data_IF_274097903921
#
_entry.id   IF_274097903921
#
_cell.length_a   1.000
_cell.length_b   1.000
_cell.length_c   1.000
_cell.angle_alpha   90.00
_cell.angle_beta   90.00
_cell.angle_gamma   90.00
#
_symmetry.space_group_name_H-M   'P 1'
#
loop_
_entity.id
_entity.type
_entity.pdbx_description
1 polymer ?
#
# COMPACT_ATOMS: atom_id res chain seq x y z
N UNK A 1 21.60 41.77 1.71
CA UNK A 1 21.38 42.04 0.65
C UNK A 1 22.13 40.77 -0.08
N UNK A 2 21.83 39.63 0.16
CA UNK A 2 22.92 38.46 -0.43
C UNK A 2 21.86 37.45 -1.03
N UNK A 3 21.24 38.14 -2.50
CA UNK A 3 20.86 37.30 -3.52
C UNK A 3 21.52 36.19 -3.57
N UNK A 4 21.69 34.85 -3.41
CA UNK A 4 22.63 33.37 -3.88
C UNK A 4 22.04 33.30 -5.35
N UNK A 5 23.19 33.13 -6.25
CA UNK A 5 22.63 33.29 -8.00
C UNK A 5 22.11 32.32 -8.19
N UNK A 6 21.91 31.40 -7.34
CA UNK A 6 21.32 29.58 -8.16
C UNK A 6 20.00 29.38 -7.77
N UNK A 7 19.32 30.46 -7.26
CA UNK A 7 17.97 30.30 -7.29
C UNK A 7 17.05 30.71 -8.78
N UNK A 8 18.11 31.53 -9.59
CA UNK A 8 17.70 31.76 -11.19
C UNK A 8 17.46 30.84 -12.05
N UNK A 9 18.39 29.61 -11.95
CA UNK A 9 18.63 28.43 -12.68
C UNK A 9 17.56 27.29 -13.12
N UNK A 10 17.40 26.71 -11.96
CA UNK A 10 16.32 25.72 -11.55
C UNK A 10 14.96 25.70 -11.71
N UNK A 11 14.59 27.15 -11.32
CA UNK A 11 13.03 27.59 -11.42
C UNK A 11 12.25 28.46 -11.83
N UNK A 12 11.52 28.46 -12.95
CA UNK A 12 10.88 29.78 -13.12
C UNK A 12 10.28 30.51 -12.13
N UNK A 13 9.78 31.40 -12.25
CA UNK A 13 9.24 32.37 -11.58
C UNK A 13 7.58 32.26 -11.16
N UNK A 14 7.46 31.08 -12.18
CA UNK A 14 5.80 30.25 -12.04
C UNK A 14 6.02 29.30 -10.91
N UNK A 15 7.11 28.43 -10.86
CA UNK A 15 7.46 27.48 -10.12
C UNK A 15 7.96 28.29 -8.74
N UNK A 16 8.65 29.30 -8.53
CA UNK A 16 8.67 29.85 -7.18
C UNK A 16 7.17 30.27 -6.22
N UNK A 17 6.42 30.81 -7.36
CA UNK A 17 4.91 31.46 -7.12
C UNK A 17 3.99 29.98 -6.42
N UNK A 18 4.36 28.81 -7.12
CA UNK A 18 3.58 27.57 -6.79
C UNK A 18 4.21 26.77 -5.41
N UNK A 19 5.26 27.34 -5.23
CA UNK A 19 6.48 26.48 -4.14
C UNK A 19 5.82 27.32 -2.61
N UNK A 20 5.90 28.54 -3.34
CA UNK A 20 5.33 29.64 -1.51
C UNK A 20 4.01 29.47 -1.51
N UNK A 21 2.76 29.37 -2.69
CA UNK A 21 1.81 28.78 -2.45
C UNK A 21 1.24 27.77 -1.60
N UNK A 22 2.36 26.70 -1.53
CA UNK A 22 1.88 25.63 -0.87
C UNK A 22 2.82 25.51 0.13
N UNK A 23 3.41 26.53 0.75
CA UNK A 23 3.83 27.06 2.23
C UNK A 23 5.39 26.57 2.21
N UNK A 24 5.88 26.14 1.09
CA UNK A 24 7.12 26.03 0.89
C UNK A 24 8.29 26.80 0.83
N UNK A 25 9.57 26.74 0.88
CA UNK A 25 10.90 27.82 0.36
C UNK A 25 11.70 27.02 -0.75
N UNK A 26 11.77 28.30 -1.66
CA UNK A 26 12.76 27.56 -2.68
C UNK A 26 14.20 27.00 -2.09
N UNK A 27 14.56 27.53 -0.83
CA UNK A 27 15.66 26.94 -0.59
C UNK A 27 15.19 25.02 0.41
N UNK A 28 14.29 24.68 0.76
CA UNK A 28 13.87 23.48 1.37
C UNK A 28 13.45 22.49 -0.01
N UNK A 29 12.77 23.28 -1.42
CA UNK A 29 12.77 22.16 -2.14
C UNK A 29 14.13 21.94 -2.88
N UNK A 30 14.93 23.02 -3.37
CA UNK A 30 16.30 22.98 -3.25
C UNK A 30 16.97 21.82 -2.55
N UNK A 31 16.65 21.59 -1.35
CA UNK A 31 17.19 20.77 -0.26
C UNK A 31 16.67 19.31 -0.40
N UNK A 32 15.66 18.69 -0.93
CA UNK A 32 14.78 17.95 -1.81
C UNK A 32 15.42 17.55 -2.89
N UNK A 33 15.76 18.70 -3.62
CA UNK A 33 16.54 17.86 -5.03
C UNK A 33 17.75 17.37 -4.78
N UNK A 34 18.47 18.06 -3.84
CA UNK A 34 19.96 17.85 -3.91
C UNK A 34 19.97 16.21 -3.24
N UNK A 35 18.76 16.11 -2.28
CA UNK A 35 18.82 14.79 -1.43
C UNK A 35 18.54 13.84 -2.42
N UNK A 36 17.92 14.32 -3.36
CA UNK A 36 17.16 12.94 -4.89
C UNK A 36 18.39 12.38 -5.30
N UNK A 37 19.00 13.44 -5.57
CA UNK A 37 20.51 13.25 -6.55
C UNK A 37 21.76 12.52 -5.45
N UNK A 38 21.83 13.39 -4.40
CA UNK A 38 22.63 12.47 -3.94
C UNK A 38 22.00 10.70 -3.39
N UNK A 39 21.14 10.28 -3.10
CA UNK A 39 20.43 9.65 -2.99
C UNK A 39 20.19 9.63 -1.15
N UNK A 40 19.44 8.46 -0.45
CA UNK A 40 19.05 8.63 1.19
C UNK A 40 20.06 8.02 1.39
N UNK A 41 20.86 9.08 2.64
CA UNK A 41 22.04 8.40 3.58
C UNK A 41 21.23 7.38 4.82
N UNK A 42 21.96 6.30 4.24
CA UNK A 42 21.40 5.37 6.09
C UNK A 42 20.85 6.24 7.54
N UNK A 43 20.15 5.73 7.51
CA UNK A 43 19.69 6.43 8.87
C UNK A 43 20.63 5.95 10.26
N UNK A 44 21.42 6.69 10.82
CA UNK A 44 22.15 6.32 11.83
C UNK A 44 20.76 5.55 12.63
N UNK A 45 20.94 4.22 13.50
CA UNK A 45 20.55 3.92 14.09
C UNK A 45 20.98 4.56 15.83
N UNK A 46 20.07 5.30 16.67
CA UNK A 46 20.60 4.89 17.87
C UNK A 46 20.25 3.58 18.30
N UNK A 47 19.74 3.52 18.97
CA UNK A 47 19.45 2.25 19.91
C UNK A 47 18.01 1.58 19.38
N UNK A 48 17.91 0.38 20.16
CA UNK A 48 16.36 -0.52 19.87
C UNK A 48 15.64 0.57 21.20
N UNK A 49 14.26 0.51 21.21
CA UNK A 49 12.91 1.29 22.15
C UNK A 49 13.14 -0.06 23.27
N UNK A 50 12.78 0.09 24.12
CA UNK A 50 13.23 -0.96 25.34
C UNK A 50 11.65 -0.44 26.17
N UNK A 51 11.23 -1.36 26.98
CA UNK A 51 10.19 -1.32 28.09
C UNK A 51 10.80 0.02 28.68
N UNK A 52 9.42 0.92 28.85
CA UNK A 52 9.90 2.60 29.45
C UNK A 52 10.86 3.52 29.11
N UNK A 53 11.04 3.15 27.55
CA UNK A 53 11.79 3.72 26.58
C UNK A 53 11.44 3.65 25.14
N UNK A 54 10.52 4.25 24.55
CA UNK A 54 9.97 4.55 23.36
C UNK A 54 9.10 3.04 23.35
N UNK A 55 8.61 2.35 24.33
CA UNK A 55 8.00 1.10 24.30
C UNK A 55 6.75 1.09 25.54
N UNK A 56 5.66 1.45 25.58
CA UNK A 56 5.16 1.29 27.20
C UNK A 56 4.29 0.01 26.58
N UNK A 57 4.34 -0.84 27.89
CA UNK A 57 3.47 -1.98 28.39
C UNK A 57 2.46 -1.48 28.67
N UNK A 58 1.34 -2.30 28.05
CA UNK A 58 -0.28 -1.98 29.01
C UNK A 58 -0.42 -3.19 30.20
N UNK A 59 -1.12 -2.71 30.81
CA UNK A 59 -0.92 -3.87 31.91
C UNK A 59 -2.20 -4.83 31.57
N UNK A 60 -1.89 -5.53 32.27
CA UNK A 60 -2.93 -6.69 31.76
C UNK A 60 -4.37 -6.35 32.43
N UNK A 61 -4.38 -6.01 33.57
CA UNK A 61 -5.51 -5.62 34.20
C UNK A 61 -6.46 -4.29 33.56
N UNK A 62 -5.80 -3.62 32.55
CA UNK A 62 -6.31 -2.36 31.85
C UNK A 62 -6.68 -3.13 30.25
N UNK A 63 -6.76 -3.95 29.62
CA UNK A 63 -6.66 -4.18 28.73
C UNK A 63 -8.40 -4.15 28.01
N UNK A 64 -9.31 -4.77 29.29
CA UNK A 64 -10.65 -4.49 29.20
C UNK A 64 -10.94 -3.36 29.34
N UNK A 65 -10.32 -2.35 30.07
CA UNK A 65 -10.93 -0.85 30.54
C UNK A 65 -10.44 -0.25 29.07
N UNK A 66 -9.21 -0.56 28.33
CA UNK A 66 -8.89 -0.18 26.70
C UNK A 66 -10.07 -0.14 25.93
N UNK A 67 -10.02 -2.15 25.37
CA UNK A 67 -10.56 -2.08 24.56
C UNK A 67 -12.08 -1.65 24.30
N UNK A 68 -13.06 -1.49 25.82
CA UNK A 68 -14.01 -1.29 26.07
C UNK A 68 -14.09 0.18 25.23
N UNK A 69 -13.07 1.23 25.73
CA UNK A 69 -13.11 2.72 25.26
C UNK A 69 -13.12 2.43 23.94
N UNK A 70 -11.71 1.68 23.64
CA UNK A 70 -11.84 1.52 21.68
C UNK A 70 -13.47 1.26 20.80
N UNK A 71 -13.87 0.64 21.45
CA UNK A 71 -14.93 -0.09 20.94
C UNK A 71 -16.23 1.12 20.86
N UNK A 72 -16.27 2.00 22.00
CA UNK A 72 -17.40 2.89 22.72
C UNK A 72 -16.87 4.25 21.59
N UNK A 73 -15.36 4.21 21.31
CA UNK A 73 -15.37 5.42 20.30
C UNK A 73 -15.31 5.01 19.12
N UNK A 74 -15.25 3.92 18.72
CA UNK A 74 -15.36 3.60 17.16
C UNK A 74 -16.70 3.85 16.64
N UNK A 75 -17.33 2.95 17.91
CA UNK A 75 -19.12 3.61 17.58
C UNK A 75 -19.85 4.85 17.56
N UNK A 76 -18.75 5.89 17.94
CA UNK A 76 -18.84 7.28 17.60
C UNK A 76 -18.34 7.94 16.66
N UNK A 77 -17.77 7.01 15.49
CA UNK A 77 -17.03 7.44 14.62
C UNK A 77 -16.08 8.35 14.75
N UNK A 78 -15.02 8.04 15.92
CA UNK A 78 -13.91 8.83 16.36
C UNK A 78 -12.81 7.82 15.84
N UNK A 79 -12.88 6.94 15.30
CA UNK A 79 -11.84 6.18 14.58
C UNK A 79 -11.63 5.92 13.14
N UNK A 80 -10.51 6.47 12.49
CA UNK A 80 -10.42 6.50 10.99
C UNK A 80 -9.23 6.29 10.83
N UNK A 81 -9.28 4.85 10.14
CA UNK A 81 -8.02 4.61 9.23
C UNK A 81 -7.75 5.23 7.76
N UNK A 82 -6.72 6.26 7.85
CA UNK A 82 -5.87 6.70 6.90
C UNK A 82 -5.25 5.81 6.35
N UNK A 83 -5.29 5.13 4.72
CA UNK A 83 -4.56 4.60 4.15
C UNK A 83 -3.92 5.86 3.23
N UNK A 84 -2.89 6.01 3.35
CA UNK A 84 -1.93 7.25 2.44
C UNK A 84 -2.27 6.36 0.98
N UNK A 85 -2.69 7.58 -0.06
CA UNK A 85 -2.05 7.58 -1.70
C UNK A 85 -0.46 7.01 -1.61
N UNK A 86 -0.41 6.10 -1.33
CA UNK A 86 0.94 5.47 -2.26
C UNK A 86 0.79 5.30 -3.61
N UNK A 87 1.45 6.27 -4.16
CA UNK A 87 1.96 5.96 -5.95
C UNK A 87 1.52 4.22 -6.42
N UNK A 88 1.08 3.91 -7.41
CA UNK A 88 0.44 2.50 -7.88
C UNK A 88 0.90 1.23 -6.78
N UNK A 89 0.03 0.30 -6.97
CA UNK A 89 0.17 -0.46 -5.74
C UNK A 89 0.96 -1.27 -6.11
N UNK A 90 2.01 -1.32 -7.38
CA UNK A 90 2.89 -2.34 -8.02
C UNK A 90 4.24 -3.03 -6.93
N UNK A 91 4.52 -2.17 -6.19
CA UNK A 91 5.09 -2.66 -4.89
C UNK A 91 4.48 -3.89 -4.04
N UNK A 92 3.47 -3.49 -3.62
CA UNK A 92 2.82 -4.27 -3.08
C UNK A 92 2.55 -5.21 -3.72
N UNK A 93 2.36 -5.85 -4.80
CA UNK A 93 1.99 -7.09 -5.96
C UNK A 93 3.31 -7.66 -6.44
N UNK A 94 4.76 -6.91 -6.31
CA UNK A 94 5.55 -7.23 -7.07
C UNK A 94 6.03 -8.96 -6.80
N UNK A 95 5.88 -9.63 -5.74
CA UNK A 95 5.89 -10.72 -5.65
C UNK A 95 4.42 -11.98 -6.73
N UNK A 96 3.87 -11.43 -6.73
CA UNK A 96 2.92 -11.39 -7.67
C UNK A 96 2.97 -11.59 -9.20
N UNK A 97 3.25 -10.28 -9.43
CA UNK A 97 3.59 -10.13 -11.20
C UNK A 97 4.96 -10.84 -11.44
N UNK A 98 5.72 -11.00 -9.98
CA UNK A 98 7.12 -12.14 -10.53
C UNK A 98 6.44 -13.41 -10.82
N UNK A 99 5.21 -14.16 -10.36
CA UNK A 99 5.01 -15.26 -9.97
C UNK A 99 3.89 -15.28 -11.49
N UNK A 100 3.26 -14.24 -12.04
CA UNK A 100 3.05 -14.13 -13.17
C UNK A 100 3.40 -14.19 -14.55
N UNK A 101 4.79 -13.25 -14.09
CA UNK A 101 5.29 -13.64 -15.18
C UNK A 101 6.26 -15.19 -15.65
N UNK A 102 6.45 -15.46 -14.50
CA UNK A 102 7.33 -17.05 -14.19
C UNK A 102 6.62 -18.03 -14.73
N UNK A 103 5.16 -17.42 -15.12
CA UNK A 103 3.81 -18.56 -15.32
C UNK A 103 3.16 -19.18 -13.82
N UNK A 104 3.71 -19.22 -12.53
CA UNK A 104 3.42 -19.45 -11.35
C UNK A 104 4.35 -19.28 -10.35
N UNK A 105 4.03 -19.45 -9.27
CA UNK A 105 4.70 -19.79 -7.93
C UNK A 105 6.19 -20.79 -8.15
N UNK A 106 6.99 -20.12 -7.91
CA UNK A 106 8.41 -21.36 -8.09
C UNK A 106 8.12 -22.35 -6.70
N UNK A 107 7.83 -21.94 -5.90
CA UNK A 107 7.31 -23.17 -4.60
C UNK A 107 6.15 -23.77 -5.11
N UNK A 108 5.83 -25.00 -5.01
CA UNK A 108 4.46 -25.71 -4.80
C UNK A 108 3.73 -25.36 -3.63
N UNK A 109 4.38 -25.20 -2.59
CA UNK A 109 3.81 -24.98 -1.43
C UNK A 109 3.22 -23.39 -1.12
N UNK A 110 4.04 -22.33 -1.94
CA UNK A 110 3.65 -21.43 -1.92
C UNK A 110 2.14 -21.07 -2.89
N UNK A 111 2.35 -22.05 -4.11
CA UNK A 111 1.19 -21.97 -4.66
C UNK A 111 -0.11 -22.87 -4.17
N UNK A 112 0.22 -23.78 -3.34
CA UNK A 112 -0.99 -24.67 -2.64
C UNK A 112 -1.22 -23.50 -1.54
N UNK A 113 -0.88 -22.25 -1.02
CA UNK A 113 -1.47 -21.54 0.25
C UNK A 113 -2.00 -20.62 -0.39
N UNK A 114 -1.75 -19.82 -2.08
CA UNK A 114 -2.02 -18.96 -2.65
C UNK A 114 -3.53 -19.24 -3.27
N UNK A 115 -4.09 -20.95 -3.20
CA UNK A 115 -4.88 -21.46 -3.41
C UNK A 115 -6.01 -21.45 -2.72
N UNK A 116 -5.33 -22.23 -1.54
CA UNK A 116 -6.08 -22.41 -0.34
C UNK A 116 -6.33 -21.13 0.68
N UNK A 117 -5.78 -19.64 0.44
CA UNK A 117 -6.48 -18.64 0.91
C UNK A 117 -7.12 -17.75 -0.18
N UNK A 118 -7.71 -18.22 -1.29
CA UNK A 118 -7.71 -16.68 -2.46
C UNK A 118 -8.97 -16.77 -2.02
N UNK A 119 -9.77 -17.89 -1.49
CA UNK A 119 -11.50 -17.23 -0.99
C UNK A 119 -11.95 -16.36 0.01
N UNK A 120 -10.74 -16.48 0.65
CA UNK A 120 -11.03 -15.69 2.04
C UNK A 120 -10.37 -14.08 1.58
N UNK A 121 -9.60 -13.80 0.50
CA UNK A 121 -9.93 -12.40 0.07
C UNK A 121 -10.64 -11.46 -0.41
N UNK A 122 -10.70 -9.99 0.24
CA UNK A 122 -12.01 -9.55 0.56
C UNK A 122 -12.19 -9.23 -1.42
N UNK A 123 -11.65 -9.32 -1.94
CA UNK A 123 -11.99 -9.04 -3.35
C UNK A 123 -12.32 -10.20 -3.96
N UNK A 124 -12.52 -11.28 -3.49
CA UNK A 124 -13.04 -13.03 -4.15
C UNK A 124 -14.14 -12.63 -4.57
N UNK A 125 -14.99 -12.11 -4.24
CA UNK A 125 -16.58 -12.08 -4.92
C UNK A 125 -16.09 -10.66 -6.10
N UNK A 126 -15.69 -9.93 -6.58
CA UNK A 126 -15.14 -9.49 -7.46
C UNK A 126 -14.73 -10.06 -8.09
N UNK A 127 -13.45 -10.60 -8.27
CA UNK A 127 -12.61 -11.52 -8.56
C UNK A 127 -13.38 -12.55 -9.08
N UNK A 128 -14.31 -13.19 -8.83
CA UNK A 128 -15.17 -14.32 -9.19
C UNK A 128 -16.09 -13.33 -10.51
N UNK A 129 -16.90 -11.98 -10.28
CA UNK A 129 -17.64 -12.04 -10.93
C UNK A 129 -16.85 -10.97 -12.08
N UNK A 130 -15.58 -10.71 -12.23
CA UNK A 130 -14.45 -10.63 -12.91
C UNK A 130 -14.36 -11.33 -14.47
N UNK A 131 -14.16 -12.93 -13.51
CA UNK A 131 -13.96 -14.17 -14.25
C UNK A 131 -15.50 -14.40 -14.94
N UNK A 132 -16.32 -14.48 -14.62
CA UNK A 132 -17.62 -14.64 -14.95
C UNK A 132 -18.09 -14.11 -16.09
N UNK A 133 -18.06 -13.12 -16.24
CA UNK A 133 -18.03 -11.78 -17.44
C UNK A 133 -17.26 -12.24 -18.56
N UNK A 134 -16.16 -13.25 -18.43
CA UNK A 134 -15.61 -13.63 -19.49
C UNK A 134 -15.85 -15.50 -19.86
N UNK A 135 -17.00 -15.80 -19.16
CA UNK A 135 -17.54 -16.96 -19.34
C UNK A 135 -16.68 -17.92 -18.31
N UNK A 136 -16.16 -17.75 -17.32
CA UNK A 136 -15.15 -18.72 -17.12
C UNK A 136 -15.62 -18.75 -15.78
N UNK A 137 -14.65 -19.72 -14.82
CA UNK A 137 -15.69 -19.85 -13.20
C UNK A 137 -14.33 -19.88 -12.35
N UNK A 138 -14.62 -19.32 -11.58
CA UNK A 138 -13.32 -18.65 -10.33
C UNK A 138 -13.21 -20.06 -9.47
N UNK A 139 -14.26 -20.93 -9.47
CA UNK A 139 -14.17 -22.48 -8.45
C UNK A 139 -13.32 -23.14 -9.39
N UNK A 140 -13.65 -23.30 -10.70
CA UNK A 140 -12.69 -23.91 -11.66
C UNK A 140 -11.21 -23.43 -11.87
N UNK A 141 -10.53 -22.87 -12.16
CA UNK A 141 -9.06 -21.96 -12.66
C UNK A 141 -8.84 -22.29 -11.12
N UNK A 142 -9.67 -22.39 -9.72
CA UNK A 142 -8.87 -23.08 -8.48
C UNK A 142 -8.17 -24.26 -7.93
N UNK A 143 -9.66 -24.86 -8.54
CA UNK A 143 -9.61 -26.48 -8.51
C UNK A 143 -8.28 -27.12 -9.74
N UNK A 144 -8.09 -26.35 -10.80
CA UNK A 144 -7.10 -26.34 -12.12
C UNK A 144 -5.96 -25.75 -11.56
N UNK A 145 -5.59 -25.25 -10.40
CA UNK A 145 -4.79 -24.44 -9.65
C UNK A 145 -4.05 -23.50 -10.69
N UNK A 146 -5.02 -23.27 -11.80
CA UNK A 146 -4.50 -21.94 -12.78
C UNK A 146 -3.68 -20.50 -11.98
N UNK A 147 -2.84 -20.57 -11.38
CA UNK A 147 -2.72 -19.57 -10.76
C UNK A 147 -2.03 -18.41 -11.42
N UNK A 148 -1.32 -18.50 -12.69
CA UNK A 148 -1.18 -17.30 -13.41
C UNK A 148 -2.45 -16.54 -14.18
N UNK A 149 -3.37 -17.32 -14.15
CA UNK A 149 -4.39 -16.88 -14.79
C UNK A 149 -5.39 -15.95 -13.82
N UNK A 150 -5.09 -16.54 -12.57
CA UNK A 150 -6.18 -16.28 -11.29
C UNK A 150 -5.29 -14.24 -11.00
N UNK A 151 -3.56 -14.62 -10.88
CA UNK A 151 -2.90 -13.35 -10.94
C UNK A 151 -3.33 -12.57 -11.99
N UNK A 152 -3.82 -12.89 -13.44
CA UNK A 152 -3.43 -12.37 -14.19
C UNK A 152 -4.71 -11.16 -13.99
N UNK A 153 -6.15 -11.77 -14.05
CA UNK A 153 -7.61 -11.28 -13.54
C UNK A 153 -6.97 -10.51 -12.66
N UNK A 154 -6.22 -10.46 -11.12
CA UNK A 154 -6.47 -9.33 -10.26
C UNK A 154 -5.48 -8.40 -11.17
N UNK A 155 -4.19 -8.37 -11.31
CA UNK A 155 -3.32 -7.39 -11.21
C UNK A 155 -3.47 -6.77 -12.63
N UNK A 156 -4.02 -7.27 -13.72
CA UNK A 156 -4.25 -6.88 -15.02
C UNK A 156 -5.91 -6.25 -15.16
N UNK A 157 -5.66 -5.21 -16.21
CA UNK A 157 -7.23 -4.89 -17.08
C UNK A 157 -7.80 -6.06 -17.64
N UNK A 158 -7.49 -7.12 -17.23
CA UNK A 158 -8.24 -8.51 -17.87
C UNK A 158 -9.41 -8.49 -16.87
N UNK A 159 -9.67 -7.79 -15.63
CA UNK A 159 -10.16 -7.95 -14.67
C UNK A 159 -10.17 -7.22 -13.19
N UNK A 160 -9.51 -7.15 -12.18
CA UNK A 160 -9.62 -6.26 -11.15
C UNK A 160 -9.04 -5.04 -11.74
N UNK A 161 -7.61 -5.32 -11.93
CA UNK A 161 -6.58 -4.29 -12.32
C UNK A 161 -5.92 -3.65 -11.20
N UNK A 162 -5.99 -4.44 -10.60
CA UNK A 162 -5.54 -4.06 -8.72
C UNK A 162 -3.99 -3.36 -8.87
N UNK A 163 -2.97 -3.89 -9.76
CA UNK A 163 -1.49 -3.67 -9.73
C UNK A 163 -1.62 -1.92 -10.59
N UNK A 164 -2.26 -1.57 -10.92
CA UNK A 164 -2.84 -0.41 -11.79
C UNK A 164 -3.38 0.58 -10.85
N UNK A 165 -4.19 0.29 -9.97
CA UNK A 165 -5.23 1.10 -8.87
C UNK A 165 -4.14 1.62 -7.80
N UNK A 166 -4.46 3.37 -7.28
CA UNK A 166 -4.25 3.62 -5.83
C UNK A 166 -4.85 2.32 -5.00
N UNK A 167 -3.91 2.47 -3.99
CA UNK A 167 -4.16 1.24 -2.55
C UNK A 167 -5.51 1.69 -2.16
N UNK A 168 -6.16 3.13 -2.01
CA UNK A 168 -7.28 3.31 -1.20
C UNK A 168 -8.36 2.70 -1.92
N UNK A 169 -7.97 1.93 -3.24
CA UNK A 169 -9.64 1.65 -3.99
C UNK A 169 -9.11 0.17 -3.62
N UNK A 170 -8.40 -0.71 -3.30
CA UNK A 170 -8.06 -1.85 -2.88
C UNK A 170 -8.77 -2.17 -1.82
N UNK A 171 -9.54 -3.25 -2.05
CA UNK A 171 -10.91 -4.19 -1.12
C UNK A 171 -9.76 -4.63 -0.40
N UNK A 172 -9.40 -4.13 1.01
CA UNK A 172 -8.67 -4.96 2.35
C UNK A 172 -9.44 -5.67 3.52
N UNK A 173 -11.04 -5.43 3.17
CA UNK A 173 -11.33 -6.07 4.32
C UNK A 173 -12.89 -6.52 3.52
N UNK A 174 -13.91 -7.56 3.90
CA UNK A 174 -14.94 -7.49 3.14
C UNK A 174 -16.10 -7.66 4.59
N UNK A 175 -16.79 -6.23 3.80
CA UNK A 175 -17.95 -5.77 4.44
C UNK A 175 -18.81 -7.10 4.48
N UNK A 176 -19.73 -6.96 5.69
CA UNK A 176 -21.26 -7.98 5.29
C UNK A 176 -21.76 -6.52 4.46
N UNK A 177 -22.74 -7.42 3.52
CA UNK A 177 -23.66 -6.43 3.19
C UNK A 177 -24.91 -5.84 3.84
#
# INVERSE_FOLDING_TARGET
>A
MNDSPLSNIIFTHSDVRQIEKEGLSVNRVLAQIALFRQGAFPVRLNRPCTLNDGIVAIPEGDLNTITALYEAEVRKGRMLKFVPASGAASRMFKDWYKCFEEGGFKSQEAGAAFISSVEKYAFFKDLGDAISRKGEDVTRLIEARRVSEILEYVLTSKGLNYGNLPKALLKFHAYPD
#
